data_IF_823489618883
#
_entry.id   IF_823489618883
#
_cell.length_a   1.000
_cell.length_b   1.000
_cell.length_c   1.000
_cell.angle_alpha   90.00
_cell.angle_beta   90.00
_cell.angle_gamma   90.00
#
_symmetry.space_group_name_H-M   'P 1'
#
loop_
_entity.id
_entity.type
_entity.pdbx_description
1 polymer ?
#
# COMPACT_ATOMS: atom_id res chain seq x y z
N UNK A 1 11.57 -31.59 -4.07
CA UNK A 1 10.63 -29.89 -4.40
C UNK A 1 11.38 -29.24 -4.95
N UNK A 2 12.82 -28.92 -5.28
CA UNK A 2 13.01 -27.70 -6.66
C UNK A 2 12.62 -28.67 -7.89
N UNK A 3 13.01 -29.36 -8.33
CA UNK A 3 12.63 -30.38 -9.64
C UNK A 3 11.24 -30.53 -9.62
N UNK A 4 9.99 -30.33 -8.77
CA UNK A 4 8.61 -30.41 -8.84
C UNK A 4 8.16 -29.10 -9.18
N UNK A 5 8.93 -28.08 -8.37
CA UNK A 5 8.52 -26.56 -8.88
C UNK A 5 8.66 -26.50 -9.94
N UNK A 6 10.45 -26.61 -10.24
CA UNK A 6 10.20 -26.45 -12.06
C UNK A 6 9.06 -27.38 -13.06
N UNK A 7 8.92 -28.26 -12.59
CA UNK A 7 8.24 -29.03 -13.59
C UNK A 7 6.74 -28.50 -13.58
N UNK A 8 5.98 -27.72 -12.03
CA UNK A 8 5.10 -27.33 -12.16
C UNK A 8 5.17 -25.71 -13.27
N UNK A 9 6.10 -25.10 -12.91
CA UNK A 9 6.40 -24.01 -13.38
C UNK A 9 6.43 -24.19 -15.61
N UNK A 10 6.99 -25.24 -15.66
CA UNK A 10 6.97 -25.43 -17.09
C UNK A 10 5.26 -25.95 -17.82
N UNK A 11 4.57 -26.79 -16.78
CA UNK A 11 3.15 -27.06 -16.89
C UNK A 11 2.61 -25.68 -17.38
N UNK A 12 2.39 -24.59 -16.56
CA UNK A 12 1.92 -23.55 -16.60
C UNK A 12 2.88 -21.99 -17.76
N UNK A 13 3.61 -22.84 -17.86
CA UNK A 13 4.82 -21.67 -18.75
C UNK A 13 3.73 -20.42 -19.51
N UNK A 14 2.71 -21.20 -19.99
CA UNK A 14 1.35 -20.17 -20.25
C UNK A 14 0.92 -19.01 -19.53
N UNK A 15 0.90 -19.21 -17.85
CA UNK A 15 0.65 -18.34 -17.19
C UNK A 15 1.52 -17.06 -16.50
N UNK A 16 2.79 -17.38 -17.40
CA UNK A 16 3.86 -16.37 -17.24
C UNK A 16 3.91 -15.68 -18.54
N UNK A 17 4.53 -14.30 -18.45
CA UNK A 17 4.96 -13.19 -19.45
C UNK A 17 6.07 -12.49 -19.31
N UNK A 18 6.33 -11.95 -20.17
CA UNK A 18 8.15 -11.20 -20.24
C UNK A 18 7.59 -10.22 -20.77
N UNK A 19 8.48 -8.96 -20.51
CA UNK A 19 8.56 -7.76 -21.40
C UNK A 19 8.13 -7.66 -22.85
N UNK A 20 8.36 -9.00 -23.67
CA UNK A 20 8.20 -8.78 -25.37
C UNK A 20 7.04 -9.70 -25.49
N UNK A 21 6.79 -10.24 -24.73
CA UNK A 21 5.49 -11.46 -24.78
C UNK A 21 4.03 -10.63 -24.42
N UNK A 22 2.69 -11.08 -25.16
CA UNK A 22 2.04 -10.52 -25.28
C UNK A 22 0.71 -10.47 -24.15
N UNK A 23 0.26 -9.33 -24.07
CA UNK A 23 -0.27 -9.45 -22.49
C UNK A 23 -1.52 -9.77 -22.35
N UNK A 24 -1.57 -10.52 -20.60
CA UNK A 24 -3.11 -11.59 -20.54
C UNK A 24 -4.12 -10.25 -20.73
N UNK A 25 -5.64 -10.77 -21.37
CA UNK A 25 -6.52 -10.72 -21.26
C UNK A 25 -7.48 -11.03 -20.32
N UNK A 26 -7.50 -10.59 -19.24
CA UNK A 26 -8.35 -10.89 -18.28
C UNK A 26 -9.67 -10.76 -18.73
N UNK A 27 -10.18 -11.85 -18.76
CA UNK A 27 -11.64 -12.30 -19.26
C UNK A 27 -12.57 -11.99 -18.17
N UNK A 28 -14.18 -11.52 -18.50
CA UNK A 28 -15.22 -11.42 -17.09
C UNK A 28 -15.23 -10.17 -16.08
N UNK A 29 -13.88 -9.39 -16.51
CA UNK A 29 -14.15 -8.33 -15.69
C UNK A 29 -13.70 -7.17 -16.56
N UNK A 30 -14.11 -6.92 -17.33
CA UNK A 30 -14.27 -5.54 -17.87
C UNK A 30 -14.51 -4.43 -17.04
N UNK A 31 -13.36 -3.03 -17.44
CA UNK A 31 -13.51 -2.18 -16.43
C UNK A 31 -14.62 -0.71 -16.95
N UNK A 32 -15.62 -0.65 -16.32
CA UNK A 32 -16.69 0.67 -17.01
C UNK A 32 -16.19 1.68 -15.80
N UNK A 33 -15.88 2.81 -16.29
CA UNK A 33 -16.15 4.05 -15.71
C UNK A 33 -16.99 5.03 -15.84
N UNK A 34 -18.18 5.43 -14.95
CA UNK A 34 -19.24 6.26 -14.82
C UNK A 34 -18.60 7.41 -14.43
N UNK A 35 -19.12 8.50 -14.84
CA UNK A 35 -18.91 9.89 -14.63
C UNK A 35 -20.10 10.70 -13.88
N UNK A 36 -19.86 11.89 -12.92
CA UNK A 36 -20.90 12.42 -12.39
C UNK A 36 -21.40 13.76 -12.89
N UNK A 37 -21.49 13.50 -13.93
CA UNK A 37 -21.08 14.41 -15.09
C UNK A 37 -22.02 14.05 -16.30
N UNK A 38 -23.12 14.59 -16.83
CA UNK A 38 -23.82 14.59 -18.46
C UNK A 38 -23.02 15.31 -19.53
N UNK A 39 -23.43 14.63 -20.55
CA UNK A 39 -23.06 15.38 -21.57
C UNK A 39 -24.12 16.31 -21.97
N UNK A 40 -23.40 17.82 -22.72
CA UNK A 40 -22.14 17.78 -23.13
C UNK A 40 -20.90 18.15 -22.08
N UNK A 41 -19.66 17.21 -22.24
CA UNK A 41 -18.98 17.56 -21.12
C UNK A 41 -17.93 18.95 -20.89
N UNK A 42 -17.69 19.24 -19.76
CA UNK A 42 -16.77 20.38 -19.55
C UNK A 42 -15.13 20.21 -20.61
N UNK A 43 -15.16 21.65 -21.22
CA UNK A 43 -13.64 21.80 -22.08
C UNK A 43 -12.40 21.53 -20.87
N UNK A 44 -12.47 21.46 -19.82
CA UNK A 44 -11.62 20.68 -18.88
C UNK A 44 -11.01 19.00 -19.34
N UNK A 45 -11.93 18.65 -19.93
CA UNK A 45 -11.86 17.23 -20.45
C UNK A 45 -11.52 17.10 -21.51
N UNK A 46 -10.81 18.16 -22.62
CA UNK A 46 -10.78 18.27 -23.66
C UNK A 46 -9.50 19.18 -23.76
N UNK A 47 -8.33 18.64 -23.21
CA UNK A 47 -6.93 19.98 -23.09
C UNK A 47 -6.44 19.26 -24.63
N UNK A 48 -5.39 20.39 -24.80
CA UNK A 48 -5.02 19.93 -25.96
C UNK A 48 -3.49 19.08 -25.39
N UNK A 49 -2.53 18.23 -26.02
CA UNK A 49 -1.26 18.08 -26.06
C UNK A 49 -0.29 19.11 -25.24
N UNK A 50 0.27 19.17 -24.34
CA UNK A 50 1.20 19.51 -23.60
C UNK A 50 2.58 19.58 -24.30
N UNK A 51 3.08 21.36 -24.63
CA UNK A 51 4.61 20.88 -25.57
C UNK A 51 5.76 19.97 -25.21
N UNK A 52 6.18 19.32 -25.53
CA UNK A 52 7.22 18.44 -24.86
C UNK A 52 8.60 18.52 -25.67
N UNK A 53 9.63 18.87 -24.75
CA UNK A 53 10.91 19.07 -25.10
C UNK A 53 11.82 17.89 -26.33
N UNK A 54 12.37 17.73 -26.83
CA UNK A 54 13.00 16.70 -27.40
C UNK A 54 13.17 15.28 -27.47
N UNK A 55 13.86 15.51 -26.33
CA UNK A 55 13.93 14.73 -25.55
C UNK A 55 13.12 13.43 -24.83
N UNK A 56 11.73 14.61 -24.13
CA UNK A 56 10.59 13.79 -23.76
C UNK A 56 9.54 13.66 -25.23
N UNK A 57 10.07 13.93 -26.76
CA UNK A 57 8.67 13.49 -27.48
C UNK A 57 9.51 12.52 -28.14
N UNK A 58 11.19 11.98 -28.01
CA UNK A 58 11.58 10.92 -28.64
C UNK A 58 11.20 9.84 -27.71
N UNK A 59 10.85 9.76 -26.07
CA UNK A 59 10.40 8.98 -25.07
C UNK A 59 8.88 8.87 -25.25
N UNK A 60 8.03 9.94 -25.47
CA UNK A 60 6.62 9.51 -25.76
C UNK A 60 6.55 8.33 -27.01
N UNK A 61 7.31 8.50 -28.03
CA UNK A 61 7.21 7.67 -29.12
C UNK A 61 7.44 6.66 -28.81
N UNK A 62 8.87 6.50 -28.43
CA UNK A 62 8.80 5.27 -28.39
C UNK A 62 7.71 4.28 -27.12
N UNK A 63 6.87 5.00 -26.35
CA UNK A 63 6.40 4.74 -25.06
C UNK A 63 5.11 4.33 -25.79
N UNK A 64 4.34 4.95 -26.64
CA UNK A 64 3.35 4.98 -27.48
C UNK A 64 3.18 3.75 -28.56
N UNK A 65 4.52 3.48 -29.03
CA UNK A 65 4.81 2.45 -30.38
C UNK A 65 4.60 1.23 -29.46
N UNK A 66 5.57 1.03 -28.26
CA UNK A 66 5.51 -0.16 -27.15
C UNK A 66 4.25 -0.72 -26.54
N UNK A 67 3.20 0.25 -26.22
CA UNK A 67 1.84 0.44 -25.83
C UNK A 67 0.83 0.34 -26.78
N UNK A 68 1.11 0.17 -28.45
CA UNK A 68 0.85 -0.22 -29.11
C UNK A 68 0.62 -1.61 -29.56
N UNK A 69 2.24 -2.39 -29.73
CA UNK A 69 2.36 -3.16 -30.23
C UNK A 69 1.99 -4.08 -28.82
N UNK A 70 1.57 -3.99 -27.62
CA UNK A 70 1.27 -4.62 -26.30
C UNK A 70 -0.38 -4.63 -26.16
N UNK A 71 -0.54 -3.92 -27.24
CA UNK A 71 -2.17 -3.70 -27.33
C UNK A 71 -3.32 -2.74 -25.96
N UNK A 72 -2.59 -2.44 -25.81
CA UNK A 72 -2.86 -1.28 -24.79
C UNK A 72 -3.64 0.26 -25.35
N UNK A 73 -2.77 0.34 -26.27
CA UNK A 73 -3.70 1.52 -27.21
C UNK A 73 -3.76 1.43 -28.52
N UNK A 74 -4.84 2.11 -29.24
CA UNK A 74 -4.95 2.48 -30.66
C UNK A 74 -4.74 3.58 -31.14
N UNK A 75 -4.19 3.66 -32.40
CA UNK A 75 -4.81 4.90 -32.87
C UNK A 75 -5.97 4.97 -33.70
N UNK A 76 -6.54 6.59 -33.50
CA UNK A 76 -8.39 6.77 -33.45
C UNK A 76 -7.92 7.48 -34.94
N UNK A 77 -7.04 7.97 -35.62
CA UNK A 77 -7.33 8.60 -36.99
C UNK A 77 -7.30 9.89 -36.89
N UNK A 78 -7.87 10.43 -37.82
CA UNK A 78 -8.00 11.41 -38.14
C UNK A 78 -9.83 12.14 -37.91
N UNK A 79 -10.39 11.11 -38.35
CA UNK A 79 -11.72 11.61 -38.79
C UNK A 79 -13.10 11.00 -37.73
N UNK A 80 -12.52 11.00 -36.42
CA UNK A 80 -13.94 10.78 -35.12
C UNK A 80 -14.13 12.04 -34.19
N UNK A 81 -14.94 12.28 -34.00
CA UNK A 81 -15.57 13.18 -32.56
C UNK A 81 -14.70 12.70 -31.54
N UNK A 82 -13.69 13.85 -31.21
CA UNK A 82 -13.49 13.68 -29.95
C UNK A 82 -13.97 14.87 -28.18
N UNK A 83 -15.14 13.72 -27.67
CA UNK A 83 -15.69 14.25 -26.85
C UNK A 83 -14.82 15.05 -25.97
N UNK A 84 -13.85 13.68 -25.44
CA UNK A 84 -12.92 13.85 -24.45
C UNK A 84 -11.20 13.27 -24.66
N UNK A 85 -10.37 13.83 -24.19
CA UNK A 85 -9.08 13.53 -24.51
C UNK A 85 -8.48 14.07 -23.32
N UNK A 86 -7.12 13.94 -22.61
CA UNK A 86 -6.27 14.37 -21.83
C UNK A 86 -4.53 14.17 -22.11
N UNK A 87 -3.69 14.93 -22.00
CA UNK A 87 -2.65 15.02 -22.55
C UNK A 87 -1.79 14.17 -21.57
N UNK A 88 -0.84 13.72 -22.38
CA UNK A 88 0.42 12.80 -21.93
C UNK A 88 1.79 13.47 -21.56
N UNK A 89 2.73 13.43 -20.33
CA UNK A 89 3.54 13.76 -20.24
C UNK A 89 4.54 12.90 -19.42
N UNK A 90 5.70 13.11 -19.61
CA UNK A 90 6.88 11.80 -19.47
C UNK A 90 7.51 12.41 -17.82
N UNK A 91 7.42 11.48 -16.90
CA UNK A 91 8.07 11.55 -15.64
C UNK A 91 9.20 11.04 -15.93
N UNK A 92 10.42 11.41 -15.81
CA UNK A 92 11.79 10.52 -15.57
C UNK A 92 12.20 10.67 -14.42
N UNK A 93 12.88 9.12 -13.28
CA UNK A 93 13.27 8.37 -12.35
C UNK A 93 14.54 7.51 -12.85
N UNK A 94 15.42 7.95 -12.14
CA UNK A 94 17.03 7.28 -12.50
C UNK A 94 17.35 7.45 -13.93
N UNK A 95 16.93 8.29 -15.03
CA UNK A 95 17.17 8.19 -16.04
C UNK A 95 16.12 7.70 -16.86
N UNK A 96 15.50 6.39 -16.34
CA UNK A 96 14.07 5.79 -16.86
C UNK A 96 12.84 6.60 -16.94
N UNK A 97 11.95 6.66 -18.12
CA UNK A 97 11.04 7.62 -18.80
C UNK A 97 9.92 6.86 -18.67
N UNK A 98 9.06 7.42 -17.71
CA UNK A 98 7.48 6.70 -18.01
C UNK A 98 6.46 7.63 -18.42
N UNK A 99 5.40 7.16 -19.51
CA UNK A 99 4.47 7.97 -19.89
C UNK A 99 3.43 7.81 -18.88
N UNK A 100 2.62 9.22 -18.57
CA UNK A 100 2.12 9.26 -17.60
C UNK A 100 0.59 10.45 -17.99
N UNK A 101 -0.35 9.65 -17.82
CA UNK A 101 -1.92 10.51 -19.02
C UNK A 101 -2.02 11.30 -17.87
N UNK A 102 -2.35 12.44 -18.19
CA UNK A 102 -2.87 13.77 -16.37
C UNK A 102 -4.49 13.52 -16.91
N UNK A 103 -5.07 12.51 -15.81
CA UNK A 103 -6.11 12.07 -15.48
C UNK A 103 -6.77 12.69 -14.17
N UNK A 104 -6.02 14.06 -14.03
CA UNK A 104 -6.49 14.45 -13.05
C UNK A 104 -8.18 14.99 -13.10
N UNK A 105 -8.34 15.87 -13.98
CA UNK A 105 -9.63 16.47 -14.69
C UNK A 105 -10.65 15.16 -14.64
N UNK A 106 -10.18 14.18 -15.16
CA UNK A 106 -11.16 12.71 -15.43
C UNK A 106 -11.64 12.18 -14.13
N UNK A 107 -10.62 12.15 -13.01
CA UNK A 107 -10.96 11.71 -11.93
C UNK A 107 -11.80 12.73 -11.01
N UNK A 108 -11.39 13.90 -10.89
CA UNK A 108 -12.39 14.88 -10.46
C UNK A 108 -13.89 14.39 -10.52
N UNK A 109 -14.59 14.29 -11.83
CA UNK A 109 -15.61 13.98 -12.22
C UNK A 109 -15.85 12.81 -12.35
N UNK A 110 -15.35 11.68 -11.68
CA UNK A 110 -15.61 10.22 -12.25
C UNK A 110 -16.33 9.73 -10.58
N UNK A 111 -17.20 8.93 -10.96
CA UNK A 111 -17.91 8.53 -9.97
C UNK A 111 -17.08 7.40 -8.72
N UNK A 112 -15.96 7.61 -7.59
CA UNK A 112 -15.57 7.13 -6.94
C UNK A 112 -15.87 5.32 -6.60
N UNK A 113 -15.10 4.38 -7.25
CA UNK A 113 -15.65 2.65 -6.52
C UNK A 113 -14.60 2.65 -5.06
N UNK A 114 -15.82 2.58 -4.26
CA UNK A 114 -15.43 3.06 -2.89
C UNK A 114 -15.43 0.81 -2.23
N UNK A 115 -14.54 0.40 -3.28
CA UNK A 115 -14.73 -1.26 -3.03
C UNK A 115 -13.32 -1.16 -1.67
N UNK A 116 -13.60 -2.17 -0.97
CA UNK A 116 -12.63 -2.20 0.42
C UNK A 116 -11.43 -2.97 0.12
N UNK A 117 -10.10 -2.10 0.72
CA UNK A 117 -8.77 -2.75 0.41
C UNK A 117 -8.65 -2.90 1.80
N UNK A 118 -8.44 -4.11 1.93
CA UNK A 118 -7.39 -4.73 3.16
C UNK A 118 -6.36 -3.82 3.48
N UNK A 119 -6.09 -3.89 4.83
CA UNK A 119 -4.91 -2.75 5.55
C UNK A 119 -3.77 -3.91 5.05
N UNK A 120 -2.91 -3.68 4.78
CA UNK A 120 -1.29 -4.18 4.30
C UNK A 120 -1.00 -5.50 5.69
N UNK A 121 -1.27 -4.94 6.85
CA UNK A 121 -1.05 -5.37 8.31
C UNK A 121 -2.24 -6.83 8.34
N UNK A 122 -3.42 -6.27 7.84
CA UNK A 122 -4.38 -7.68 8.07
C UNK A 122 -4.13 -8.44 7.21
N UNK A 123 -3.58 -8.41 5.40
CA UNK A 123 -3.31 -9.30 4.95
C UNK A 123 -1.81 -10.03 5.34
N UNK A 124 -1.12 -9.40 5.84
CA UNK A 124 0.00 -10.14 6.52
C UNK A 124 0.05 -11.25 7.59
N UNK A 125 -1.30 -10.67 8.31
CA UNK A 125 -1.51 -11.45 9.60
C UNK A 125 -1.89 -13.03 9.08
N UNK A 126 -2.62 -12.31 8.18
CA UNK A 126 -3.20 -14.00 7.80
C UNK A 126 -2.15 -15.23 7.13
N UNK A 127 -0.99 -14.38 6.99
CA UNK A 127 0.09 -16.11 6.83
C UNK A 127 0.48 -15.86 7.99
N UNK A 128 -0.25 -15.99 9.22
CA UNK A 128 0.49 -16.49 10.28
C UNK A 128 0.68 -18.00 10.43
N UNK A 129 1.39 -18.85 10.52
CA UNK A 129 2.11 -20.27 10.98
C UNK A 129 2.15 -21.03 9.44
N UNK A 130 2.34 -20.19 8.50
CA UNK A 130 2.35 -20.50 6.98
C UNK A 130 4.07 -21.30 7.10
N UNK A 131 4.75 -22.10 6.92
CA UNK A 131 5.50 -22.88 6.68
C UNK A 131 6.82 -21.85 5.52
N UNK A 132 5.57 -21.74 4.34
CA UNK A 132 6.41 -21.58 3.31
C UNK A 132 5.21 -20.45 2.51
N UNK A 133 6.34 -19.64 2.12
CA UNK A 133 5.50 -18.36 1.19
C UNK A 133 5.34 -18.46 0.20
N UNK A 134 4.58 -17.89 -0.91
CA UNK A 134 5.15 -17.86 -1.97
C UNK A 134 4.11 -16.65 -2.70
N UNK A 135 5.09 -15.61 -2.97
CA UNK A 135 4.42 -14.24 -4.04
C UNK A 135 4.64 -14.42 -5.22
N UNK A 136 3.50 -13.79 -5.59
CA UNK A 136 3.28 -13.42 -7.63
C UNK A 136 2.93 -12.30 -7.76
N UNK A 137 3.64 -11.54 -8.65
CA UNK A 137 3.43 -10.43 -9.11
C UNK A 137 2.74 -10.14 -10.48
N UNK A 138 1.88 -9.72 -10.78
CA UNK A 138 1.00 -9.57 -11.77
C UNK A 138 1.91 -8.99 -12.89
N UNK A 139 1.96 -9.53 -14.19
CA UNK A 139 2.54 -8.81 -15.46
C UNK A 139 2.12 -7.68 -15.97
N UNK A 140 2.16 -6.50 -15.58
CA UNK A 140 1.60 -5.15 -15.83
C UNK A 140 0.27 -5.27 -15.83
N UNK A 141 -0.22 -5.56 -14.52
CA UNK A 141 -1.22 -5.83 -13.96
C UNK A 141 -2.52 -5.02 -14.24
N UNK A 142 -2.49 -3.73 -14.23
CA UNK A 142 -3.70 -2.99 -14.62
C UNK A 142 -3.57 -3.43 -16.38
N UNK A 143 -2.51 -3.29 -17.29
CA UNK A 143 -3.17 -3.24 -18.67
C UNK A 143 -3.30 -4.70 -18.95
N UNK A 144 -3.36 -5.68 -18.43
CA UNK A 144 -4.60 -6.52 -18.53
C UNK A 144 -5.88 -6.70 -18.39
N UNK A 145 -6.29 -5.62 -17.90
CA UNK A 145 -7.61 -5.45 -17.72
C UNK A 145 -8.28 -4.83 -18.67
N UNK A 146 -9.11 -5.45 -19.62
CA UNK A 146 -10.20 -4.60 -20.86
C UNK A 146 -11.01 -3.16 -19.86
N UNK A 147 -10.86 -2.53 -21.14
CA UNK A 147 -11.96 -1.37 -20.84
C UNK A 147 -12.89 -1.51 -21.99
N UNK A 148 -14.23 -1.33 -21.20
CA UNK A 148 -15.88 -0.95 -22.24
C UNK A 148 -15.85 -0.20 -23.26
N UNK A 149 -16.74 -0.37 -24.26
CA UNK A 149 -16.24 1.04 -25.36
C UNK A 149 -16.51 2.32 -25.08
N UNK A 150 -17.74 2.41 -23.81
CA UNK A 150 -17.81 3.53 -23.19
C UNK A 150 -16.90 4.33 -22.82
N UNK A 151 -15.73 3.52 -21.74
CA UNK A 151 -14.60 4.26 -20.52
C UNK A 151 -13.39 4.09 -21.68
N UNK A 152 -13.39 3.34 -23.61
CA UNK A 152 -12.31 3.81 -23.94
C UNK A 152 -12.35 5.07 -24.65
N UNK A 153 -13.41 5.69 -25.25
CA UNK A 153 -13.59 7.21 -25.67
C UNK A 153 -13.25 7.86 -23.73
N UNK A 154 -13.87 7.13 -23.16
CA UNK A 154 -13.45 8.65 -22.09
C UNK A 154 -11.73 8.23 -21.18
N UNK A 155 -11.31 7.63 -21.58
CA UNK A 155 -9.49 7.67 -21.71
C UNK A 155 -8.95 8.06 -22.84
N UNK A 156 -9.31 8.63 -24.00
CA UNK A 156 -8.27 8.76 -24.95
C UNK A 156 -7.16 9.71 -24.34
N UNK A 157 -6.28 9.68 -24.84
CA UNK A 157 -4.31 10.07 -24.81
C UNK A 157 -4.49 11.26 -26.31
N UNK A 158 -4.19 12.37 -25.99
CA UNK A 158 -3.10 13.32 -26.95
C UNK A 158 -1.93 13.61 -26.91
N UNK A 159 -0.93 13.07 -27.73
CA UNK A 159 0.56 13.93 -27.46
C UNK A 159 0.80 14.30 -28.91
N UNK A 160 1.92 14.75 -29.08
CA UNK A 160 2.20 15.23 -30.75
C UNK A 160 1.99 14.14 -31.87
N UNK A 161 2.12 13.07 -31.07
CA UNK A 161 1.87 11.91 -32.40
C UNK A 161 0.32 11.88 -32.75
N UNK A 162 -0.79 12.84 -31.94
CA UNK A 162 -1.74 12.49 -32.40
C UNK A 162 -2.90 11.82 -31.15
N UNK A 163 -4.02 11.73 -31.59
CA UNK A 163 -4.74 10.85 -30.67
C UNK A 163 -4.66 9.85 -30.60
N UNK A 164 -4.90 9.08 -29.29
CA UNK A 164 -4.85 7.52 -28.97
C UNK A 164 -5.67 7.15 -27.80
N UNK A 165 -6.67 5.99 -28.21
CA UNK A 165 -7.23 5.54 -27.36
C UNK A 165 -6.79 4.21 -26.66
N UNK A 166 -7.27 4.11 -25.35
CA UNK A 166 -7.08 2.91 -24.56
C UNK A 166 -7.63 1.86 -24.42
N UNK A 167 -7.06 0.75 -24.82
CA UNK A 167 -7.95 -0.63 -24.99
C UNK A 167 -8.30 -1.32 -23.40
N UNK A 168 -6.86 -0.74 -22.53
CA UNK A 168 -6.89 -1.45 -21.36
C UNK A 168 -6.58 -0.15 -20.29
N UNK A 169 -7.14 -0.51 -18.82
CA UNK A 169 -6.69 0.68 -18.12
C UNK A 169 -5.58 0.77 -17.79
N UNK A 170 -5.63 2.38 -17.73
CA UNK A 170 -3.95 3.04 -17.51
C UNK A 170 -3.78 3.13 -16.35
N UNK A 171 -2.61 3.71 -15.88
CA UNK A 171 -2.40 3.90 -14.76
C UNK A 171 -2.59 5.22 -14.70
N UNK A 172 -3.03 6.04 -13.25
CA UNK A 172 -3.48 7.14 -12.91
C UNK A 172 -4.87 7.09 -12.82
N UNK A 173 -5.72 6.23 -13.01
CA UNK A 173 -7.43 5.82 -12.92
C UNK A 173 -7.70 6.08 -11.09
N UNK A 174 -8.53 6.87 -11.11
CA UNK A 174 -8.94 6.23 -9.17
C UNK A 174 -9.34 5.37 -8.71
N UNK A 175 -10.25 4.68 -9.61
CA UNK A 175 -11.03 3.81 -9.66
C UNK A 175 -9.84 1.98 -9.67
N UNK A 176 -8.28 2.50 -10.49
CA UNK A 176 -7.91 1.31 -10.57
C UNK A 176 -7.50 0.48 -9.74
N UNK A 177 -7.14 0.45 -8.25
CA UNK A 177 -7.33 0.30 -7.16
C UNK A 177 -8.00 -0.96 -6.72
N UNK A 178 -9.80 -0.34 -6.44
CA UNK A 178 -10.62 -0.53 -5.98
C UNK A 178 -11.23 -1.57 -6.97
N UNK A 179 -11.28 -1.49 -8.39
CA UNK A 179 -11.59 -2.70 -9.70
C UNK A 179 -10.51 -4.04 -9.33
N UNK A 180 -9.39 -3.57 -9.17
CA UNK A 180 -8.60 -4.27 -9.35
C UNK A 180 -8.21 -5.34 -8.04
N UNK A 181 -8.79 -4.89 -6.96
CA UNK A 181 -8.82 -5.48 -5.85
C UNK A 181 -9.98 -6.40 -5.69
N UNK A 182 -10.82 -5.91 -6.26
CA UNK A 182 -12.66 -6.83 -6.50
C UNK A 182 -12.57 -7.91 -7.43
N UNK A 183 -12.01 -7.31 -8.69
CA UNK A 183 -11.01 -8.35 -9.59
C UNK A 183 -11.02 -9.93 -8.98
N UNK A 184 -9.23 -9.36 -8.13
CA UNK A 184 -8.54 -10.32 -7.34
C UNK A 184 -9.42 -11.01 -6.34
N UNK A 185 -10.75 -10.34 -5.24
CA UNK A 185 -11.50 -11.15 -4.46
C UNK A 185 -12.00 -12.14 -4.90
N UNK A 186 -12.71 -12.17 -6.56
CA UNK A 186 -13.28 -12.64 -7.63
C UNK A 186 -12.67 -14.03 -8.09
N UNK A 187 -11.68 -13.84 -8.59
CA UNK A 187 -10.52 -14.70 -8.99
C UNK A 187 -10.06 -15.93 -8.42
N UNK A 188 -9.25 -15.07 -6.91
CA UNK A 188 -8.77 -15.73 -5.71
C UNK A 188 -9.56 -15.50 -4.64
N UNK A 189 -10.57 -16.25 -4.18
CA UNK A 189 -11.17 -16.15 -2.93
C UNK A 189 -10.64 -17.08 -2.05
N UNK A 190 -10.85 -16.64 -0.39
CA UNK A 190 -10.03 -16.64 0.93
C UNK A 190 -9.54 -18.30 0.86
N UNK A 191 -10.15 -19.09 0.47
CA UNK A 191 -10.13 -20.50 0.50
C UNK A 191 -9.60 -20.72 -1.07
N UNK A 192 -8.47 -21.19 -1.35
CA UNK A 192 -8.18 -21.66 -2.81
C UNK A 192 -7.77 -22.94 -2.58
N UNK A 193 -9.30 -23.83 -2.87
CA UNK A 193 -8.83 -25.40 -3.09
C UNK A 193 -8.27 -25.65 -4.87
N UNK A 194 -8.12 -24.77 -5.49
CA UNK A 194 -7.42 -25.10 -6.33
C UNK A 194 -6.51 -23.98 -7.13
N UNK A 195 -5.31 -24.40 -7.53
CA UNK A 195 -4.12 -23.76 -7.50
C UNK A 195 -4.24 -22.48 -7.90
N UNK A 196 -3.27 -21.49 -7.10
CA UNK A 196 -3.49 -19.85 -7.89
C UNK A 196 -3.09 -20.25 -9.83
N UNK A 197 -2.61 -21.04 -10.42
CA UNK A 197 -1.83 -21.04 -11.23
C UNK A 197 -2.95 -21.41 -12.64
N UNK A 198 -3.99 -22.15 -11.80
CA UNK A 198 -4.80 -22.96 -12.90
C UNK A 198 -5.70 -21.69 -12.78
N UNK A 199 -6.38 -20.52 -11.64
CA UNK A 199 -7.04 -19.89 -11.57
C UNK A 199 -6.58 -18.50 -12.80
N UNK A 200 -5.30 -18.35 -12.59
CA UNK A 200 -4.56 -17.67 -13.60
C UNK A 200 -4.61 -17.74 -14.95
N UNK A 201 -4.25 -18.95 -14.98
CA UNK A 201 -4.77 -19.38 -16.61
C UNK A 201 -6.05 -19.46 -17.05
N UNK A 202 -6.43 -19.45 -16.43
CA UNK A 202 -8.15 -19.84 -16.76
C UNK A 202 -9.31 -18.46 -17.10
N UNK A 203 -8.42 -17.54 -16.54
CA UNK A 203 -8.85 -15.90 -16.55
C UNK A 203 -7.95 -15.41 -17.82
N UNK A 204 -6.95 -16.04 -18.30
CA UNK A 204 -5.62 -15.66 -19.39
C UNK A 204 -5.18 -14.11 -18.65
N UNK A 205 -5.17 -14.76 -17.17
CA UNK A 205 -3.80 -13.40 -16.41
C UNK A 205 -2.69 -13.89 -16.51
N UNK A 206 -1.75 -13.13 -16.71
CA UNK A 206 -0.41 -13.34 -16.63
C UNK A 206 0.48 -12.75 -15.84
N UNK A 207 1.59 -13.89 -15.53
CA UNK A 207 2.32 -13.37 -14.04
C UNK A 207 4.13 -13.14 -14.27
N UNK A 208 4.24 -12.08 -13.47
CA UNK A 208 5.82 -11.73 -13.84
C UNK A 208 7.03 -13.15 -13.06
N UNK A 209 7.05 -13.76 -14.12
CA UNK A 209 8.32 -15.12 -13.10
C UNK A 209 9.33 -13.92 -12.42
N UNK A 210 10.05 -13.20 -13.11
CA UNK A 210 11.40 -12.28 -12.98
C UNK A 210 11.18 -11.62 -11.47
N UNK A 211 9.54 -11.77 -10.84
CA UNK A 211 9.46 -10.99 -9.46
C UNK A 211 8.80 -11.88 -8.62
N UNK A 212 8.38 -13.28 -8.84
CA UNK A 212 8.07 -13.99 -8.52
C UNK A 212 9.22 -14.99 -7.13
N UNK A 213 8.74 -14.97 -6.21
CA UNK A 213 9.13 -15.85 -5.04
C UNK A 213 8.52 -17.21 -4.75
N UNK A 214 8.70 -18.37 -5.30
CA UNK A 214 8.27 -19.41 -4.43
C UNK A 214 9.16 -20.56 -3.48
N UNK A 215 7.97 -20.64 -2.09
CA UNK A 215 8.31 -21.54 -1.23
C UNK A 215 9.46 -21.07 -0.07
N UNK A 216 9.28 -20.09 0.21
CA UNK A 216 10.07 -19.03 0.70
C UNK A 216 9.57 -19.32 2.44
N UNK A 217 10.69 -19.58 3.56
CA UNK A 217 10.46 -19.33 4.69
C UNK A 217 10.14 -17.96 5.86
N UNK A 218 10.99 -17.21 5.04
CA UNK A 218 10.90 -15.61 5.39
C UNK A 218 10.82 -14.74 3.74
N UNK A 219 9.91 -14.06 3.30
CA UNK A 219 10.00 -13.36 1.87
C UNK A 219 9.91 -11.74 2.62
N UNK A 220 10.75 -11.24 1.70
CA UNK A 220 10.55 -9.47 1.79
C UNK A 220 9.04 -8.95 0.77
N UNK A 221 7.97 -8.66 1.04
CA UNK A 221 6.83 -8.32 0.41
C UNK A 221 6.44 -7.08 1.26
N UNK A 222 5.51 -6.13 0.35
CA UNK A 222 4.49 -4.70 0.44
C UNK A 222 5.37 -3.81 1.92
N UNK A 223 6.85 -3.94 1.94
CA UNK A 223 7.82 -3.07 2.70
C UNK A 223 8.00 -4.12 3.99
N UNK A 224 7.30 -4.86 4.20
CA UNK A 224 8.12 -5.87 5.22
C UNK A 224 8.59 -7.34 5.13
N UNK A 225 9.46 -7.62 6.43
CA UNK A 225 9.82 -9.05 6.22
C UNK A 225 8.83 -9.42 6.71
N UNK A 226 8.35 -10.71 5.68
CA UNK A 226 7.28 -11.60 6.42
C UNK A 226 7.91 -13.16 6.62
N UNK A 227 7.49 -13.75 7.92
CA UNK A 227 7.65 -15.31 7.84
C UNK A 227 6.82 -15.56 8.78
N UNK A 228 6.22 -16.97 8.51
CA UNK A 228 5.36 -17.52 9.61
C UNK A 228 5.05 -17.06 10.67
N UNK A 229 6.12 -16.57 11.66
CA UNK A 229 6.12 -16.64 13.24
C UNK A 229 5.88 -14.96 12.83
N UNK A 230 7.15 -13.77 11.51
CA UNK A 230 7.45 -12.74 12.24
C UNK A 230 7.01 -12.04 11.37
N UNK A 231 7.05 -10.65 11.81
CA UNK A 231 6.89 -9.56 10.91
C UNK A 231 7.60 -8.36 11.18
N UNK A 232 8.94 -8.15 10.31
CA UNK A 232 9.67 -7.17 10.32
C UNK A 232 9.35 -6.17 9.17
N UNK A 233 10.18 -4.70 9.62
CA UNK A 233 10.28 -3.92 8.70
C UNK A 233 11.48 -4.08 7.52
N UNK A 234 11.08 -3.74 6.48
CA UNK A 234 12.27 -3.90 5.12
C UNK A 234 13.41 -3.12 5.47
N UNK A 235 14.07 -2.90 5.39
CA UNK A 235 15.99 -2.25 5.78
C UNK A 235 15.59 -1.71 4.67
N UNK A 236 15.37 -1.56 3.32
CA UNK A 236 15.88 -1.01 1.99
C UNK A 236 15.12 0.43 1.92
N UNK A 237 13.83 0.28 2.36
CA UNK A 237 12.85 1.64 2.57
C UNK A 237 12.90 2.21 3.67
N UNK A 238 13.49 1.93 5.01
CA UNK A 238 13.85 2.50 5.47
C UNK A 238 15.29 3.39 6.18
N UNK A 239 16.42 2.59 5.22
CA UNK A 239 17.40 3.54 4.91
C UNK A 239 17.17 3.97 3.62
N UNK A 240 15.91 4.87 3.10
CA UNK A 240 15.89 5.91 1.93
C UNK A 240 15.46 7.13 2.41
N UNK A 241 14.79 6.76 3.27
CA UNK A 241 14.38 7.68 5.01
C UNK A 241 15.84 7.89 6.02
N UNK A 242 16.23 6.86 6.26
CA UNK A 242 17.44 7.05 6.92
C UNK A 242 18.31 7.77 7.15
N UNK A 243 18.72 7.69 5.50
CA UNK A 243 20.23 8.46 4.86
C UNK A 243 20.02 10.15 4.42
N UNK A 244 19.01 10.36 4.66
CA UNK A 244 17.94 12.01 4.17
C UNK A 244 18.48 12.70 5.09
N UNK A 245 19.18 14.19 4.84
CA UNK A 245 19.50 14.77 6.08
C UNK A 245 17.95 15.37 6.67
N UNK A 246 17.88 15.57 7.96
CA UNK A 246 16.24 16.19 9.04
C UNK A 246 16.24 17.22 8.05
N UNK A 247 14.51 17.43 7.52
CA UNK A 247 13.94 17.57 6.61
C UNK A 247 13.62 19.58 7.34
N UNK A 248 14.43 20.56 6.13
CA UNK A 248 14.16 21.98 6.92
C UNK A 248 13.46 22.98 6.41
N UNK A 249 12.07 22.21 6.40
CA UNK A 249 10.89 22.47 5.66
C UNK A 249 9.66 21.65 5.98
N UNK A 250 8.34 22.11 6.24
CA UNK A 250 6.88 21.42 6.56
C UNK A 250 6.57 20.22 5.58
N UNK A 251 6.85 20.67 4.32
CA UNK A 251 6.44 19.13 3.88
C UNK A 251 7.57 18.16 3.55
N UNK A 252 9.11 18.15 4.20
CA UNK A 252 9.37 17.40 4.14
C UNK A 252 9.42 16.18 5.87
N UNK A 253 8.91 17.18 6.63
CA UNK A 253 8.25 16.58 8.06
C UNK A 253 6.83 15.72 7.72
N UNK A 254 6.10 16.47 7.05
CA UNK A 254 4.74 15.84 6.96
C UNK A 254 5.40 14.16 6.07
N UNK A 255 5.69 14.22 5.40
CA UNK A 255 5.92 12.77 4.78
C UNK A 255 6.96 12.06 5.28
N UNK A 256 7.84 12.61 6.47
CA UNK A 256 8.64 11.85 7.74
C UNK A 256 7.71 11.38 8.13
N UNK A 257 6.59 11.73 8.82
CA UNK A 257 5.45 11.80 10.25
C UNK A 257 4.47 10.95 9.73
N UNK A 258 4.13 10.56 7.96
CA UNK A 258 3.28 9.49 7.17
C UNK A 258 3.94 8.31 7.25
N UNK A 259 5.16 8.94 6.69
CA UNK A 259 6.70 7.17 7.05
C UNK A 259 6.26 6.45 7.93
N UNK A 260 6.48 7.12 9.13
CA UNK A 260 6.68 6.64 10.47
C UNK A 260 5.41 6.35 11.11
N UNK A 261 4.18 6.92 10.62
CA UNK A 261 3.18 6.43 11.04
C UNK A 261 2.38 5.11 10.38
N UNK A 262 3.10 5.07 9.12
CA UNK A 262 2.71 3.63 8.76
C UNK A 262 3.37 2.48 9.23
N UNK A 263 4.63 2.61 10.53
CA UNK A 263 5.39 1.94 10.83
C UNK A 263 4.65 1.93 12.62
N UNK A 264 3.97 2.85 12.49
CA UNK A 264 3.50 3.09 13.90
C UNK A 264 3.23 1.78 15.17
N UNK A 265 2.75 0.77 14.32
CA UNK A 265 2.96 -0.26 15.00
C UNK A 265 4.02 -1.28 15.55
N UNK A 266 5.06 -0.76 15.26
CA UNK A 266 6.70 -1.64 15.41
C UNK A 266 6.73 -0.04 16.47
N UNK A 267 6.37 0.82 16.44
CA UNK A 267 6.88 2.00 17.25
C UNK A 267 6.67 2.09 18.52
N UNK A 268 7.29 1.69 19.29
CA UNK A 268 6.59 2.39 21.22
C UNK A 268 6.63 4.07 21.70
N UNK A 269 5.41 4.47 21.86
CA UNK A 269 5.16 5.79 22.06
C UNK A 269 5.12 6.54 20.79
N UNK A 270 5.26 5.86 19.81
CA UNK A 270 4.55 6.80 18.75
C UNK A 270 4.03 8.33 18.88
N UNK A 271 2.52 7.88 19.23
CA UNK A 271 2.03 9.30 19.06
C UNK A 271 2.73 9.99 20.26
N UNK A 272 2.96 10.25 21.64
CA UNK A 272 3.71 10.81 22.37
C UNK A 272 5.45 11.00 21.49
N UNK A 273 5.79 11.11 20.92
CA UNK A 273 7.25 11.12 20.50
C UNK A 273 6.73 12.27 19.09
N UNK A 274 5.88 11.98 18.25
CA UNK A 274 5.71 12.57 17.02
C UNK A 274 4.54 13.99 17.21
N UNK A 275 4.62 13.67 18.71
CA UNK A 275 3.72 15.31 18.95
C UNK A 275 4.79 16.91 19.05
N UNK A 276 6.12 16.45 19.21
CA UNK A 276 6.73 17.87 18.53
C UNK A 276 6.79 17.92 17.01
N UNK A 277 6.79 17.04 16.55
CA UNK A 277 6.62 16.93 15.30
C UNK A 277 5.14 17.69 14.57
N UNK A 278 4.38 17.07 14.55
CA UNK A 278 3.39 17.10 14.46
C UNK A 278 2.46 19.16 14.42
N UNK A 279 3.12 19.61 15.80
CA UNK A 279 2.75 21.19 15.90
C UNK A 279 3.65 21.94 14.92
N UNK A 280 4.88 21.41 13.86
CA UNK A 280 5.38 22.10 13.58
C UNK A 280 4.83 22.17 11.91
N UNK A 281 4.11 21.29 11.72
CA UNK A 281 2.97 21.10 10.31
C UNK A 281 1.63 22.06 10.60
N UNK A 282 1.42 23.01 11.57
CA UNK A 282 0.42 23.55 11.69
C UNK A 282 0.62 24.58 11.36
N UNK A 283 -0.48 24.98 10.37
CA UNK A 283 -0.24 26.44 9.53
C UNK A 283 0.10 27.40 9.78
N UNK A 284 -0.39 27.99 11.19
CA UNK A 284 0.23 28.99 12.37
C UNK A 284 1.38 28.50 13.02
N UNK A 285 2.18 27.93 13.15
CA UNK A 285 3.49 27.54 13.73
C UNK A 285 4.55 28.21 12.39
N UNK A 286 5.64 28.84 13.42
CA UNK A 286 6.82 29.17 12.56
C UNK A 286 7.82 27.60 12.45
N UNK A 287 7.92 27.41 11.56
CA UNK A 287 9.22 26.46 11.03
C UNK A 287 10.36 26.61 12.13
N UNK A 288 10.60 25.78 12.96
CA UNK A 288 11.86 25.94 13.32
C UNK A 288 12.24 24.36 14.24
N UNK A 289 13.51 24.02 13.77
CA UNK A 289 13.82 22.47 14.71
C UNK A 289 14.42 22.92 16.06
N UNK A 290 13.59 22.55 17.04
CA UNK A 290 13.88 23.21 18.17
C UNK A 290 14.93 21.63 18.83
N UNK A 291 15.56 21.82 20.09
CA UNK A 291 16.30 20.62 20.15
C UNK A 291 15.36 19.48 20.82
N UNK A 292 14.11 19.63 20.95
CA UNK A 292 13.07 18.60 21.35
C UNK A 292 12.76 17.98 20.23
N UNK A 293 11.96 19.20 19.13
CA UNK A 293 11.96 18.55 17.53
C UNK A 293 13.10 17.27 17.00
N UNK A 294 14.27 17.82 17.17
CA UNK A 294 15.50 16.88 16.48
C UNK A 294 15.90 15.81 17.65
N UNK A 295 15.41 15.93 19.10
CA UNK A 295 15.64 14.69 19.52
C UNK A 295 14.20 13.54 19.33
N UNK A 296 13.22 14.29 19.23
CA UNK A 296 11.97 13.64 18.99
C UNK A 296 12.25 12.87 17.51
N UNK A 297 12.30 13.50 16.60
CA UNK A 297 13.05 12.93 15.43
C UNK A 297 13.93 11.72 15.51
N UNK A 298 15.36 12.08 16.13
CA UNK A 298 16.16 10.80 15.85
C UNK A 298 15.90 9.94 16.99
N UNK A 299 14.88 9.94 17.96
CA UNK A 299 14.02 9.13 18.64
C UNK A 299 12.99 7.80 17.82
N UNK A 300 12.48 8.44 16.84
CA UNK A 300 11.22 7.67 16.36
C UNK A 300 12.96 7.56 14.87
N UNK A 301 13.85 8.34 14.89
CA UNK A 301 14.88 7.41 13.39
C UNK A 301 15.74 6.41 13.63
N UNK A 302 15.94 6.05 15.31
CA UNK A 302 16.62 4.94 15.96
C UNK A 302 15.72 3.89 16.50
N UNK A 303 14.54 4.17 16.70
CA UNK A 303 13.35 3.10 16.89
C UNK A 303 12.85 2.38 15.66
N UNK A 304 13.09 3.23 13.75
CA UNK A 304 12.95 2.43 13.55
C UNK A 304 13.75 1.54 12.28
N UNK A 305 15.46 2.31 12.89
CA UNK A 305 16.20 1.55 13.03
C UNK A 305 16.69 0.29 13.79
N UNK A 306 16.03 0.41 14.68
CA UNK A 306 16.38 -1.20 15.81
C UNK A 306 15.46 -1.38 14.99
N UNK A 307 15.69 -3.27 15.37
CA UNK A 307 14.92 -3.83 14.35
C UNK A 307 13.24 -4.58 15.45
N UNK A 308 12.20 -4.07 16.01
CA UNK A 308 11.31 -4.64 16.29
C UNK A 308 10.71 -5.41 15.56
N UNK A 309 10.80 -7.40 15.53
CA UNK A 309 10.26 -7.88 14.64
C UNK A 309 8.82 -7.98 15.62
N UNK A 310 7.54 -8.10 14.87
CA UNK A 310 6.16 -8.00 15.76
C UNK A 310 6.01 -9.35 15.66
N UNK A 311 5.66 -10.05 16.39
CA UNK A 311 5.42 -11.61 16.59
C UNK A 311 3.91 -11.22 15.40
N UNK A 312 3.73 -12.41 14.93
CA UNK A 312 2.34 -12.51 14.34
C UNK A 312 1.28 -13.24 15.38
N UNK A 313 0.14 -12.56 15.92
CA UNK A 313 -0.78 -13.09 16.31
C UNK A 313 -1.07 -14.43 16.05
N UNK A 314 -1.21 -15.03 17.45
CA UNK A 314 -1.79 -16.68 17.52
C UNK A 314 -3.26 -16.83 18.76
N UNK A 315 -4.33 -16.43 17.80
CA UNK A 315 -5.26 -16.62 19.15
C UNK A 315 -5.45 -18.10 19.82
N UNK A 316 -4.52 -19.14 19.44
CA UNK A 316 -4.32 -20.03 20.66
C UNK A 316 -3.53 -19.90 21.71
N UNK A 317 -3.14 -18.70 21.70
CA UNK A 317 -1.75 -18.33 22.73
C UNK A 317 -2.63 -16.96 23.75
N UNK A 318 -2.67 -16.93 25.14
CA UNK A 318 -2.91 -15.79 25.61
C UNK A 318 -1.77 -14.54 25.36
N UNK A 319 -2.84 -13.72 25.09
CA UNK A 319 -2.30 -12.34 25.03
C UNK A 319 -1.84 -12.07 26.63
N UNK A 320 -0.55 -10.87 26.97
CA UNK A 320 -0.06 -9.88 27.83
C UNK A 320 -0.75 -8.17 26.77
N UNK A 321 -1.15 -7.68 27.62
CA UNK A 321 -1.63 -6.11 27.45
C UNK A 321 -0.80 -5.21 28.11
N UNK A 322 0.25 -4.56 28.17
CA UNK A 322 0.95 -3.55 28.72
C UNK A 322 0.11 -2.06 28.33
N UNK A 323 -0.20 -1.67 29.73
CA UNK A 323 -0.48 -0.03 29.42
C UNK A 323 0.41 0.83 30.54
N UNK A 324 0.00 1.54 29.32
CA UNK A 324 1.14 3.11 30.64
C UNK A 324 0.64 4.66 30.39
N UNK A 325 0.18 5.00 30.84
CA UNK A 325 -0.26 6.38 31.05
C UNK A 325 0.25 7.41 31.77
N UNK A 326 0.66 8.69 31.15
CA UNK A 326 1.36 9.61 31.49
C UNK A 326 0.89 10.93 31.28
N UNK A 327 0.95 12.01 31.96
CA UNK A 327 0.44 13.29 31.63
C UNK A 327 0.84 14.05 30.29
N UNK A 328 1.80 13.25 29.42
CA UNK A 328 1.75 13.63 27.47
C UNK A 328 0.87 12.74 26.90
N UNK A 329 0.40 11.46 27.62
CA UNK A 329 0.07 10.39 26.19
C UNK A 329 -0.47 9.42 27.06
N UNK A 330 -0.99 8.30 26.27
CA UNK A 330 -1.30 7.58 26.44
C UNK A 330 -0.77 5.81 25.78
N UNK A 331 -0.03 4.71 26.34
CA UNK A 331 1.03 3.84 25.40
C UNK A 331 0.11 2.64 25.69
N UNK A 332 -0.20 1.59 24.39
CA UNK A 332 -0.15 0.01 24.97
C UNK A 332 0.41 -0.34 23.89
N UNK A 333 0.88 -1.98 24.70
CA UNK A 333 2.01 -2.79 24.11
C UNK A 333 0.99 -3.84 24.30
N UNK A 334 0.54 -4.84 22.79
CA UNK A 334 -0.28 -6.28 22.78
C UNK A 334 1.26 -7.05 22.66
N UNK A 335 1.51 -8.00 23.75
CA UNK A 335 2.43 -9.10 23.50
C UNK A 335 1.82 -10.82 23.35
N UNK A 336 2.99 -11.52 22.88
CA UNK A 336 2.56 -13.13 23.28
C UNK A 336 3.43 -13.80 23.70
N UNK A 337 3.26 -14.79 24.36
CA UNK A 337 4.83 -15.68 24.82
C UNK A 337 4.90 -16.88 23.68
N UNK A 338 5.08 -16.84 23.02
CA UNK A 338 5.34 -17.97 21.68
C UNK A 338 6.44 -19.24 21.95
N UNK A 339 5.98 -20.13 21.50
CA UNK A 339 7.51 -20.88 21.82
C UNK A 339 8.14 -20.83 20.50
N UNK A 340 9.60 -20.50 21.04
CA UNK A 340 10.33 -20.20 19.48
C UNK A 340 11.50 -21.37 20.28
N UNK A 341 12.41 -22.28 19.50
CA UNK A 341 13.30 -22.89 19.07
C UNK A 341 13.08 -23.96 20.71
N UNK A 342 12.31 -24.50 21.22
CA UNK A 342 11.64 -25.10 22.35
C UNK A 342 11.54 -24.31 23.80
N UNK A 343 12.03 -22.68 23.00
CA UNK A 343 12.02 -21.74 24.69
C UNK A 343 10.69 -20.68 24.47
N UNK A 344 9.97 -19.90 25.61
CA UNK A 344 9.06 -19.65 25.61
C UNK A 344 9.94 -18.20 25.38
N UNK A 345 9.48 -17.31 24.67
CA UNK A 345 9.97 -15.76 24.12
C UNK A 345 8.75 -14.92 24.32
N UNK A 346 8.86 -13.78 25.32
CA UNK A 346 7.85 -12.78 24.76
C UNK A 346 8.44 -11.90 23.78
N UNK A 347 7.36 -11.46 23.17
CA UNK A 347 7.46 -10.46 21.96
C UNK A 347 6.06 -9.72 21.79
N UNK A 348 6.42 -8.77 21.31
CA UNK A 348 5.16 -7.47 20.91
C UNK A 348 4.40 -7.83 19.91
N UNK A 349 3.20 -8.14 19.90
CA UNK A 349 2.43 -8.27 19.01
C UNK A 349 2.29 -6.86 17.85
N UNK A 350 1.91 -5.64 18.65
CA UNK A 350 1.85 -4.09 18.02
C UNK A 350 1.83 -3.73 19.44
N UNK A 351 2.67 -2.65 18.96
CA UNK A 351 2.11 -1.15 19.83
C UNK A 351 1.15 -0.23 19.52
N UNK A 352 0.32 0.44 20.06
CA UNK A 352 -0.45 1.56 20.27
C UNK A 352 -0.55 2.54 20.83
N UNK A 353 -0.42 3.77 20.89
CA UNK A 353 -0.53 5.01 21.32
C UNK A 353 -1.33 5.93 21.13
N UNK A 354 -1.68 7.18 21.95
CA UNK A 354 -2.91 8.00 21.57
C UNK A 354 -1.97 9.63 22.61
N UNK A 355 -2.10 10.33 22.02
CA UNK A 355 -2.23 11.65 23.27
C UNK A 355 -3.27 11.66 23.68
N UNK A 356 -3.64 12.39 24.82
CA UNK A 356 -4.38 13.07 25.44
C UNK A 356 -4.99 14.13 25.47
N UNK A 357 -6.76 13.84 25.94
CA UNK A 357 -7.26 15.57 25.55
C UNK A 357 -7.03 16.38 26.31
N UNK A 358 -7.06 17.79 25.82
CA UNK A 358 -7.47 18.42 26.91
C UNK A 358 -8.22 18.54 27.97
N UNK A 359 -8.88 17.84 28.19
CA UNK A 359 -9.98 17.58 29.48
C UNK A 359 -9.48 16.17 30.41
N UNK A 360 -9.16 15.43 29.19
CA UNK A 360 -8.19 14.05 29.99
C UNK A 360 -6.96 14.36 30.70
N UNK A 361 -6.27 15.43 30.50
CA UNK A 361 -5.56 15.80 31.44
C UNK A 361 -5.33 16.17 32.36
N UNK A 362 -6.72 16.23 33.17
CA UNK A 362 -7.38 16.81 34.46
C UNK A 362 -7.58 15.31 35.08
N UNK A 363 -7.49 14.14 34.84
CA UNK A 363 -6.99 13.13 35.31
C UNK A 363 -6.01 12.77 36.29
N UNK A 364 -6.31 12.08 37.42
CA UNK A 364 -5.31 11.65 38.14
C UNK A 364 -4.63 10.29 37.42
N UNK A 365 -3.68 9.76 38.26
CA UNK A 365 -2.66 8.87 37.48
C UNK A 365 -3.58 7.69 37.06
N UNK A 366 -4.55 7.31 38.37
CA UNK A 366 -5.56 5.78 38.46
C UNK A 366 -6.59 6.32 37.27
N UNK A 367 -6.91 7.46 37.00
CA UNK A 367 -7.91 7.47 35.67
C UNK A 367 -7.42 7.49 34.63
N UNK A 368 -6.07 7.77 34.67
CA UNK A 368 -5.25 8.01 32.85
C UNK A 368 -5.09 6.68 32.53
N UNK A 369 -5.00 5.20 33.58
CA UNK A 369 -4.74 4.38 33.53
C UNK A 369 -5.91 3.30 32.99
N UNK A 370 -6.78 4.01 33.71
CA UNK A 370 -8.34 3.23 33.51
C UNK A 370 -8.41 3.80 32.02
N UNK A 371 -8.71 4.98 31.73
CA UNK A 371 -8.89 5.41 30.21
C UNK A 371 -7.34 4.84 29.26
N UNK A 372 -6.54 4.58 29.53
CA UNK A 372 -5.45 3.64 28.74
C UNK A 372 -5.94 2.20 28.57
N UNK A 373 -6.31 1.44 29.66
CA UNK A 373 -7.26 0.25 29.35
C UNK A 373 -8.57 0.26 28.73
N UNK A 374 -9.25 1.40 28.58
CA UNK A 374 -10.35 1.34 28.18
C UNK A 374 -10.08 1.84 26.54
N UNK A 375 -9.46 2.53 25.80
CA UNK A 375 -8.35 2.85 25.01
C UNK A 375 -7.80 2.11 24.10
N UNK A 376 -7.63 0.99 24.86
CA UNK A 376 -6.77 -0.66 24.29
C UNK A 376 -7.87 -1.28 24.19
N UNK A 377 -8.33 -1.90 25.30
CA UNK A 377 -9.82 -2.53 24.71
C UNK A 377 -10.88 -2.12 23.27
N UNK A 378 -10.92 -1.02 23.30
CA UNK A 378 -11.72 -0.53 22.17
C UNK A 378 -10.76 -0.63 20.64
N UNK A 379 -9.35 -0.05 20.75
CA UNK A 379 -8.52 -0.42 19.46
C UNK A 379 -8.52 -1.83 19.11
N UNK A 380 -8.35 -2.94 20.16
CA UNK A 380 -7.22 -3.86 20.38
C UNK A 380 -8.38 -5.15 20.30
N UNK A 381 -10.21 -5.00 20.22
CA UNK A 381 -10.68 -5.61 19.95
C UNK A 381 -11.01 -6.74 19.49
N UNK A 382 -10.29 -6.43 17.94
CA UNK A 382 -10.04 -7.47 16.85
C UNK A 382 -8.91 -8.24 17.27
N UNK A 383 -8.24 -8.61 18.35
CA UNK A 383 -7.16 -9.33 18.81
C UNK A 383 -7.23 -10.14 20.04
N UNK A 384 -8.31 -9.24 20.87
CA UNK A 384 -8.69 -9.54 22.20
C UNK A 384 -10.03 -10.04 22.28
N UNK A 385 -11.03 -9.58 21.57
CA UNK A 385 -12.67 -10.22 21.65
C UNK A 385 -12.65 -12.21 21.71
N UNK A 386 -13.24 -12.74 22.58
CA UNK A 386 -13.28 -14.35 22.85
C UNK A 386 -11.45 -14.94 23.33
N UNK A 387 -10.63 -14.00 23.39
CA UNK A 387 -9.55 -14.18 23.90
C UNK A 387 -9.27 -14.25 25.50
N UNK A 388 -8.27 -15.35 26.00
CA UNK A 388 -7.73 -14.96 27.23
C UNK A 388 -6.92 -13.74 27.25
N UNK A 389 -6.68 -12.95 28.15
CA UNK A 389 -5.82 -11.81 28.22
C UNK A 389 -4.73 -11.48 29.46
N UNK A 390 -3.54 -11.16 29.88
CA UNK A 390 -3.64 -10.66 30.97
C UNK A 390 -3.35 -8.75 31.08
N UNK A 391 -3.57 -8.71 31.73
CA UNK A 391 -3.48 -6.91 31.70
C UNK A 391 -2.12 -6.82 32.76
N UNK A 392 -1.11 -6.04 31.98
CA UNK A 392 -0.73 -5.57 32.94
C UNK A 392 0.17 -3.75 33.25
N UNK A 393 -0.53 -3.27 34.58
CA UNK A 393 -0.37 -2.12 34.07
C UNK A 393 0.42 -1.57 35.65
N UNK A 394 1.28 -0.55 36.08
CA UNK A 394 2.20 0.01 36.35
C UNK A 394 1.64 0.85 37.96
N UNK A 395 0.20 1.17 38.07
CA UNK A 395 -0.69 1.11 39.38
C UNK A 395 -1.19 0.25 39.90
N UNK A 396 -1.33 -0.09 40.83
CA UNK A 396 -2.19 -0.86 42.03
C UNK A 396 -4.31 -0.74 41.56
N UNK A 397 -4.28 0.54 40.87
CA UNK A 397 -5.82 0.91 40.98
C UNK A 397 -6.84 -0.64 39.94
N UNK A 398 -6.16 -1.82 39.33
CA UNK A 398 -7.03 -2.44 38.60
C UNK A 398 -6.30 -3.88 38.55
N UNK A 399 -6.12 -3.50 40.35
CA UNK A 399 -6.01 -5.00 40.86
C UNK A 399 -7.85 -4.91 42.06
#
# INVERSE_FOLDING_TARGET
>A
MRKELINVLYTYKNSFASDNEPLGVIKGNEVDITLNIDRPYPPVLRRPAYPASPRAREALEKHIQELIQLGVLRNIGHNGEVEVKKPVIISWHNDKSRMVGDLIALNTHTVPDRYPIPRIQQALNQLCKAKYITSMDAFKGFHQNVLTPKTKKLLRIISHCGIYEYLRMPFGNKNAPSHYQRMMNTIFPTELYEGVLDKATGVNMKISLKKCNFGFEELKDLGHIVSGLSLGIDKNKVAAVLLKPIPQYKKGIMYYLEFSRYHRKQLKDFAILARFLYRICDQQTVFKMTQERIKAYEKIRKALKKEPLLLIPDWNIPFKLYIDACGDGLGEALHQVPIFDEKPTEGPVCYISRKIKTTEARYGARQMECLCLLGALEKLHYYLDGSVFEVIADCNAMK
#
